data_IF_779774226583
#
_entry.id   IF_779774226583
#
_cell.length_a   1.000
_cell.length_b   1.000
_cell.length_c   1.000
_cell.angle_alpha   90.00
_cell.angle_beta   90.00
_cell.angle_gamma   90.00
#
_symmetry.space_group_name_H-M   'P 1'
#
loop_
_entity.id
_entity.type
_entity.pdbx_description
1 polymer ?
#
# COMPACT_ATOMS: atom_id res chain seq x y z
N UNK A 1 17.59 -7.20 5.34
CA UNK A 1 16.53 -8.14 5.82
C UNK A 1 14.94 -6.98 5.36
N UNK A 2 13.99 -7.71 4.56
CA UNK A 2 12.98 -7.26 4.13
C UNK A 2 12.38 -6.21 5.07
N UNK A 3 12.05 -4.91 5.53
CA UNK A 3 10.81 -4.19 6.11
C UNK A 3 9.67 -4.85 6.18
N UNK A 4 9.32 -5.46 7.26
CA UNK A 4 7.51 -5.41 7.52
C UNK A 4 6.78 -4.51 7.67
N UNK A 5 5.58 -4.23 6.85
CA UNK A 5 5.19 -3.52 6.71
C UNK A 5 3.48 -3.64 6.89
N UNK A 6 2.68 -2.89 7.76
CA UNK A 6 1.44 -3.11 7.95
C UNK A 6 0.36 -1.60 7.72
N UNK A 7 0.17 -1.50 6.83
CA UNK A 7 -0.24 0.10 5.96
C UNK A 7 -1.86 -0.21 6.01
N UNK A 8 -2.93 0.87 6.99
CA UNK A 8 -4.15 0.62 6.92
C UNK A 8 -4.48 1.82 5.84
N UNK A 9 -5.16 1.33 4.72
CA UNK A 9 -6.11 2.18 3.57
C UNK A 9 -7.17 2.37 4.73
N UNK A 10 -7.54 3.83 4.79
CA UNK A 10 -8.75 4.02 5.40
C UNK A 10 -9.78 4.14 4.40
N UNK A 11 -9.44 4.56 3.10
CA UNK A 11 -10.35 4.92 2.30
C UNK A 11 -11.05 6.47 2.16
N UNK A 12 -12.48 5.90 1.78
CA UNK A 12 -13.35 7.09 1.70
C UNK A 12 -14.35 7.34 3.61
N UNK A 13 -13.34 6.75 4.29
CA UNK A 13 -13.71 6.87 5.80
C UNK A 13 -13.11 7.74 6.64
N UNK A 14 -13.92 8.06 8.01
CA UNK A 14 -13.45 9.14 9.15
C UNK A 14 -13.53 10.38 9.26
N UNK A 15 -14.22 11.25 9.27
CA UNK A 15 -14.12 12.42 9.63
C UNK A 15 -13.32 12.94 10.51
N UNK A 16 -13.23 14.31 10.56
CA UNK A 16 -12.07 14.89 11.48
C UNK A 16 -11.95 14.28 13.40
N UNK A 17 -12.99 14.10 13.81
CA UNK A 17 -13.51 13.98 14.79
C UNK A 17 -12.91 12.47 14.90
N UNK A 18 -13.43 11.43 14.19
CA UNK A 18 -13.26 10.28 14.15
C UNK A 18 -11.88 9.61 13.86
N UNK A 19 -11.03 10.62 13.13
CA UNK A 19 -9.74 10.59 12.85
C UNK A 19 -8.79 10.63 13.89
N UNK A 20 -9.27 11.66 14.48
CA UNK A 20 -8.65 12.18 15.95
C UNK A 20 -8.37 10.72 16.98
N UNK A 21 -10.14 10.43 17.27
CA UNK A 21 -10.46 9.48 18.03
C UNK A 21 -9.76 8.19 18.10
N UNK A 22 -9.38 7.70 16.58
CA UNK A 22 -8.33 6.56 16.05
C UNK A 22 -7.19 6.44 15.96
N UNK A 23 -6.72 7.95 15.83
CA UNK A 23 -5.28 7.62 16.25
C UNK A 23 -4.75 8.33 17.40
N UNK A 24 -5.50 8.63 18.41
CA UNK A 24 -5.43 8.49 19.91
C UNK A 24 -5.55 7.03 20.39
N UNK A 25 -6.68 6.24 19.88
CA UNK A 25 -6.36 4.52 20.35
C UNK A 25 -4.98 4.08 19.97
N UNK A 26 -5.00 4.08 18.37
CA UNK A 26 -3.39 3.85 17.91
C UNK A 26 -2.59 3.88 18.58
N UNK A 27 -2.19 5.07 18.67
CA UNK A 27 -0.55 5.72 19.63
C UNK A 27 -0.98 5.39 21.09
N UNK A 28 -2.07 4.88 21.61
CA UNK A 28 -1.70 4.57 22.82
C UNK A 28 -1.65 3.36 23.18
N UNK A 29 -2.06 2.52 22.45
CA UNK A 29 -2.67 0.89 22.51
C UNK A 29 -1.26 0.41 21.66
N UNK A 30 -0.62 0.84 20.86
CA UNK A 30 0.90 0.05 20.17
C UNK A 30 1.41 -0.12 20.83
N UNK A 31 1.99 -1.82 20.79
CA UNK A 31 2.92 -2.27 21.51
C UNK A 31 4.36 -1.94 21.25
N UNK A 32 5.45 -1.55 22.30
CA UNK A 32 6.43 -0.42 22.06
C UNK A 32 7.43 -1.41 21.25
N UNK A 33 7.17 -2.86 21.71
CA UNK A 33 8.04 -4.13 20.95
C UNK A 33 7.73 -4.32 19.13
N UNK A 34 6.37 -3.75 19.01
CA UNK A 34 6.27 -3.79 17.58
C UNK A 34 7.66 -3.40 16.81
N UNK A 35 7.67 -4.70 15.60
CA UNK A 35 8.69 -4.90 14.74
C UNK A 35 8.26 -3.94 13.61
N UNK A 36 6.72 -4.32 13.20
CA UNK A 36 6.52 -3.57 11.76
C UNK A 36 6.33 -2.02 12.02
N UNK A 37 6.87 -1.62 10.72
CA UNK A 37 6.13 -0.44 10.67
C UNK A 37 4.98 -0.42 10.09
N UNK A 38 4.57 0.79 10.96
CA UNK A 38 2.68 0.68 10.93
C UNK A 38 2.57 2.38 10.40
N UNK A 39 1.79 2.32 9.25
CA UNK A 39 1.23 3.48 8.01
C UNK A 39 -0.32 3.38 8.51
N UNK A 40 -0.80 4.69 8.26
CA UNK A 40 -1.90 5.12 8.57
C UNK A 40 -2.73 5.89 6.85
N UNK A 41 -3.47 5.56 6.51
CA UNK A 41 -3.78 6.28 5.00
C UNK A 41 -4.72 7.32 5.34
N UNK A 42 -5.11 8.25 5.87
CA UNK A 42 -6.32 8.79 6.21
C UNK A 42 -6.65 10.04 4.78
N UNK A 43 -8.01 10.11 5.01
CA UNK A 43 -8.45 11.11 3.78
C UNK A 43 -7.75 12.43 3.80
N UNK A 44 -7.30 12.64 2.82
CA UNK A 44 -6.69 14.11 2.21
C UNK A 44 -6.90 15.21 2.93
N UNK A 45 -8.24 15.63 3.80
CA UNK A 45 -8.88 16.65 4.57
C UNK A 45 -8.12 16.04 6.09
N UNK A 46 -7.64 15.55 6.38
CA UNK A 46 -7.43 14.93 7.66
C UNK A 46 -5.39 14.54 7.17
N UNK A 47 -5.08 14.65 6.70
CA UNK A 47 -3.70 14.74 6.22
C UNK A 47 -2.88 15.30 7.47
N UNK A 48 -3.00 16.70 7.19
CA UNK A 48 -2.02 17.40 8.22
C UNK A 48 -2.48 17.21 9.87
N UNK A 49 -3.56 16.70 10.46
CA UNK A 49 -3.88 16.29 11.56
C UNK A 49 -3.48 15.30 11.79
N UNK A 50 -3.52 14.30 11.08
CA UNK A 50 -2.77 13.01 11.21
C UNK A 50 -1.22 13.32 11.40
N UNK A 51 -1.12 14.13 10.99
CA UNK A 51 0.70 13.98 10.45
C UNK A 51 1.19 14.89 12.05
N UNK A 52 0.57 16.06 12.24
CA UNK A 52 0.41 16.57 13.54
C UNK A 52 0.72 15.55 14.63
N UNK A 53 -0.51 14.99 14.80
CA UNK A 53 -0.80 13.97 15.87
C UNK A 53 0.08 12.73 15.63
N UNK A 54 0.46 12.74 14.77
CA UNK A 54 1.42 10.94 14.90
C UNK A 54 3.08 11.58 15.35
N UNK A 55 3.33 12.51 15.01
CA UNK A 55 4.70 13.39 14.89
C UNK A 55 6.04 12.97 15.94
N UNK A 56 5.31 12.28 17.18
CA UNK A 56 6.25 12.10 18.05
C UNK A 56 5.94 10.36 18.03
N UNK A 57 5.77 9.80 17.53
CA UNK A 57 5.22 7.93 17.02
C UNK A 57 5.96 7.14 16.55
N UNK A 58 6.09 6.42 16.37
CA UNK A 58 6.44 5.37 15.26
C UNK A 58 5.57 4.70 14.33
N UNK A 59 4.44 5.68 13.98
CA UNK A 59 2.92 5.64 13.23
C UNK A 59 3.76 6.71 12.11
N UNK A 60 3.86 6.10 10.60
CA UNK A 60 3.59 6.94 9.52
C UNK A 60 2.41 7.09 8.97
N UNK A 61 2.11 8.49 8.37
CA UNK A 61 1.22 8.61 7.37
C UNK A 61 1.38 8.51 5.84
N UNK A 62 0.65 7.94 5.11
CA UNK A 62 0.65 7.84 3.41
C UNK A 62 -0.86 8.88 3.18
N UNK A 63 -0.36 8.82 2.10
CA UNK A 63 -1.55 9.69 1.00
C UNK A 63 -2.23 8.34 0.62
N UNK A 64 -3.36 8.96 0.25
CA UNK A 64 -4.24 7.58 -0.39
C UNK A 64 -3.75 7.82 -2.08
N UNK A 65 -3.27 9.19 -2.59
CA UNK A 65 -3.31 8.92 -4.07
C UNK A 65 -2.60 10.67 -4.04
N UNK A 66 -1.69 11.22 -5.66
CA UNK A 66 -1.15 11.98 -5.94
C UNK A 66 -1.42 12.33 -7.36
N UNK A 67 -1.64 13.95 -7.78
CA UNK A 67 -1.58 14.18 -8.87
C UNK A 67 -0.23 13.64 -9.74
N UNK A 68 -0.29 13.53 -11.07
CA UNK A 68 1.02 13.47 -11.61
C UNK A 68 1.71 14.37 -12.07
N UNK A 69 1.30 16.13 -12.05
CA UNK A 69 0.91 17.10 -12.49
C UNK A 69 2.02 17.90 -11.22
N UNK A 70 2.90 19.09 -11.33
CA UNK A 70 3.54 19.63 -10.18
C UNK A 70 2.68 20.85 -9.79
N UNK A 71 1.78 21.09 -10.63
CA UNK A 71 0.24 22.20 -10.07
C UNK A 71 -0.02 22.35 -11.47
N UNK A 72 -1.12 23.44 -11.34
CA UNK A 72 -1.98 24.03 -12.36
C UNK A 72 -3.39 24.15 -12.12
N UNK A 73 -3.77 24.25 -13.55
CA UNK A 73 -5.39 23.84 -13.33
C UNK A 73 -5.84 22.50 -13.28
N UNK A 74 -5.68 21.75 -12.22
CA UNK A 74 -6.32 20.65 -11.87
C UNK A 74 -7.01 20.50 -10.80
N UNK A 75 -8.35 21.11 -10.43
CA UNK A 75 -9.32 21.84 -9.46
C UNK A 75 -9.77 20.54 -8.84
N UNK A 76 -8.85 20.53 -7.93
CA UNK A 76 -9.74 19.39 -6.94
C UNK A 76 -8.45 17.99 -6.80
N UNK A 77 -7.08 18.39 -7.59
CA UNK A 77 -6.17 17.80 -7.32
C UNK A 77 -5.17 17.99 -6.23
N UNK A 78 -4.33 17.19 -5.99
CA UNK A 78 -3.16 17.22 -4.41
C UNK A 78 -1.76 16.93 -5.11
N UNK A 79 -1.03 17.60 -5.50
CA UNK A 79 0.30 17.71 -5.57
C UNK A 79 1.14 17.06 -4.83
N UNK A 80 2.34 16.27 -5.05
CA UNK A 80 3.36 16.02 -4.35
C UNK A 80 4.25 17.03 -3.29
N UNK A 81 4.32 18.69 -3.98
CA UNK A 81 4.34 19.43 -3.28
C UNK A 81 3.69 20.01 -2.09
N UNK A 82 2.29 19.86 -2.50
CA UNK A 82 0.99 19.84 -1.40
C UNK A 82 1.64 18.65 0.20
N UNK A 83 1.64 17.67 -0.47
CA UNK A 83 1.69 16.40 0.39
C UNK A 83 2.97 16.52 1.60
N UNK A 84 4.62 17.01 0.74
CA UNK A 84 5.77 16.97 1.26
C UNK A 84 5.69 17.87 2.22
N UNK A 85 5.22 19.21 1.60
CA UNK A 85 4.67 20.43 2.86
C UNK A 85 4.25 20.16 4.14
N UNK A 86 3.15 19.26 4.29
CA UNK A 86 2.92 19.05 4.94
C UNK A 86 2.99 17.75 6.01
N UNK A 87 4.16 17.18 5.90
CA UNK A 87 5.37 15.93 6.02
C UNK A 87 4.87 14.54 5.82
N UNK A 88 3.72 14.91 4.93
CA UNK A 88 3.45 13.55 4.71
C UNK A 88 4.99 12.98 3.33
N UNK A 89 5.13 11.70 3.72
CA UNK A 89 6.53 10.76 2.92
C UNK A 89 6.30 9.66 2.39
N UNK A 90 5.32 8.69 1.74
CA UNK A 90 4.46 7.97 1.46
C UNK A 90 3.14 8.22 1.03
N UNK A 91 3.01 7.26 0.05
CA UNK A 91 1.81 7.87 -0.95
C UNK A 91 1.42 6.10 -1.23
N UNK A 92 -0.09 6.12 -1.66
CA UNK A 92 -0.89 4.69 -2.30
C UNK A 92 -0.91 5.00 -3.86
N UNK A 93 -0.04 4.74 -4.35
CA UNK A 93 -0.73 4.42 -6.20
C UNK A 93 -1.31 3.58 -7.00
N UNK A 94 -2.30 3.62 -7.45
CA UNK A 94 -2.83 2.08 -8.39
C UNK A 94 -3.42 1.43 -7.43
N UNK A 95 -4.06 1.59 -6.68
CA UNK A 95 -4.90 1.07 -6.13
C UNK A 95 -5.95 0.68 -6.46
N UNK A 96 -6.93 -0.61 -6.30
CA UNK A 96 -7.44 -1.27 -7.84
C UNK A 96 -9.00 -0.61 -7.93
N UNK A 97 -9.73 0.24 -6.49
CA UNK A 97 -10.79 0.80 -6.61
C UNK A 97 -10.23 2.31 -7.72
N UNK A 98 -9.35 2.88 -7.32
CA UNK A 98 -8.72 3.90 -8.63
C UNK A 98 -8.28 3.38 -10.11
N UNK A 99 -8.24 2.77 -10.19
CA UNK A 99 -8.14 1.81 -11.84
C UNK A 99 -9.15 1.63 -12.28
N UNK A 100 -10.17 0.97 -11.36
CA UNK A 100 -11.98 0.81 -11.46
C UNK A 100 -12.91 1.89 -11.72
N UNK A 101 -12.66 3.15 -10.77
CA UNK A 101 -13.55 3.95 -10.37
C UNK A 101 -13.35 5.22 -11.06
N UNK A 102 -11.78 5.17 -11.48
CA UNK A 102 -11.13 6.53 -11.75
C UNK A 102 -10.48 6.29 -12.91
N UNK A 103 -10.52 5.13 -13.50
CA UNK A 103 -10.05 4.76 -14.58
C UNK A 103 -8.27 5.17 -14.99
N UNK A 104 -7.50 4.86 -14.02
CA UNK A 104 -6.25 5.19 -13.70
C UNK A 104 -5.63 3.83 -14.54
N UNK A 105 -5.28 4.61 -15.82
CA UNK A 105 -3.78 3.61 -16.45
C UNK A 105 -2.54 3.16 -16.03
N UNK A 106 -2.19 2.18 -16.76
CA UNK A 106 -0.73 2.04 -16.01
C UNK A 106 0.32 2.69 -16.14
N UNK A 107 -0.08 3.57 -17.70
CA UNK A 107 0.80 4.91 -18.16
C UNK A 107 0.56 6.06 -17.01
N UNK A 108 -0.84 6.16 -16.89
CA UNK A 108 -0.82 6.75 -15.86
C UNK A 108 -0.48 7.32 -14.29
N UNK A 109 -0.37 6.12 -13.87
CA UNK A 109 0.17 5.61 -12.68
C UNK A 109 1.71 5.73 -12.86
N UNK A 110 2.76 5.40 -13.65
CA UNK A 110 3.94 5.74 -13.96
C UNK A 110 3.61 6.86 -13.79
N UNK A 111 3.21 8.13 -14.37
CA UNK A 111 3.77 9.05 -14.41
C UNK A 111 3.28 9.87 -13.28
N UNK A 112 2.70 9.18 -12.50
CA UNK A 112 2.50 9.75 -10.91
C UNK A 112 3.50 9.36 -9.83
N UNK A 113 4.18 7.77 -10.26
CA UNK A 113 5.29 7.47 -9.74
C UNK A 113 6.60 7.83 -10.05
N UNK A 114 6.80 8.90 -11.38
CA UNK A 114 7.87 9.43 -11.32
C UNK A 114 7.48 11.01 -10.68
N UNK A 115 6.44 11.59 -10.44
CA UNK A 115 6.33 12.74 -9.82
C UNK A 115 6.72 12.29 -8.03
N UNK A 116 5.53 11.26 -7.65
CA UNK A 116 6.41 10.98 -6.18
C UNK A 116 8.17 10.88 -5.91
N UNK A 117 8.65 9.96 -6.84
CA UNK A 117 9.96 9.40 -6.59
C UNK A 117 10.60 11.23 -6.84
N UNK A 118 10.17 12.11 -7.69
CA UNK A 118 10.88 13.20 -8.17
C UNK A 118 10.96 13.78 -6.86
N UNK A 119 9.62 14.19 -5.56
CA UNK A 119 9.58 14.38 -4.70
C UNK A 119 10.23 13.59 -2.94
N UNK A 120 10.93 12.94 -3.04
CA UNK A 120 11.35 11.60 -2.62
C UNK A 120 10.14 11.21 -1.57
N UNK A 121 9.37 10.83 -2.27
CA UNK A 121 8.10 10.11 -1.94
C UNK A 121 8.32 8.51 -1.60
N UNK A 122 7.97 7.86 -0.56
CA UNK A 122 7.79 6.42 -0.74
C UNK A 122 6.17 6.06 -1.41
N UNK A 123 6.51 5.37 -2.29
CA UNK A 123 5.78 4.77 -3.54
C UNK A 123 4.95 3.27 -2.65
N UNK A 124 3.63 3.22 -2.17
CA UNK A 124 2.81 1.76 -1.98
C UNK A 124 2.19 1.96 -2.99
N UNK A 125 2.90 0.70 -4.42
CA UNK A 125 2.55 0.84 -5.89
C UNK A 125 1.75 -0.59 -5.74
N UNK A 126 0.37 -0.57 -6.32
CA UNK A 126 -0.91 -1.27 -5.82
C UNK A 126 -0.96 -1.90 -7.17
N UNK A 127 -1.07 -3.41 -7.49
CA UNK A 127 -1.46 -3.83 -8.67
C UNK A 127 -2.10 -5.26 -8.42
N UNK A 128 -2.92 -6.08 -9.32
CA UNK A 128 -3.61 -7.28 -9.22
C UNK A 128 -4.68 -7.60 -10.09
N UNK A 129 -4.61 -8.64 -10.00
CA UNK A 129 -6.09 -9.07 -11.12
C UNK A 129 -7.51 -9.55 -10.38
N UNK A 130 -7.91 -9.13 -11.50
CA UNK A 130 -9.96 -9.52 -11.47
C UNK A 130 -10.02 -11.08 -11.57
N UNK A 131 -11.12 -11.44 -10.97
CA UNK A 131 -11.53 -12.63 -10.96
C UNK A 131 -11.46 -13.61 -11.90
N UNK A 132 -11.79 -13.08 -13.38
CA UNK A 132 -11.94 -13.38 -14.45
C UNK A 132 -10.87 -13.75 -15.29
N UNK A 133 -9.68 -12.79 -14.45
CA UNK A 133 -8.34 -13.39 -15.02
C UNK A 133 -7.54 -14.55 -14.18
N UNK A 134 -7.93 -14.60 -12.72
CA UNK A 134 -7.90 -15.79 -12.19
C UNK A 134 -8.50 -17.33 -12.62
N UNK A 135 -9.33 -17.20 -13.36
CA UNK A 135 -9.87 -18.05 -13.56
C UNK A 135 -9.27 -18.58 -14.89
N UNK A 136 -9.02 -17.69 -15.74
CA UNK A 136 -8.45 -18.06 -16.90
C UNK A 136 -7.06 -18.20 -17.14
N UNK A 137 -6.37 -18.45 -15.51
CA UNK A 137 -4.44 -18.81 -15.58
C UNK A 137 -4.22 -17.48 -16.08
N UNK A 138 -4.44 -16.43 -15.89
CA UNK A 138 -3.79 -15.05 -17.18
C UNK A 138 -3.71 -14.23 -15.96
N UNK A 139 -3.79 -14.27 -14.87
CA UNK A 139 -3.15 -13.69 -13.13
C UNK A 139 -2.01 -13.28 -13.36
N UNK A 140 -1.06 -14.36 -13.38
CA UNK A 140 -0.11 -14.03 -13.74
C UNK A 140 0.77 -13.14 -14.87
N UNK A 141 0.13 -12.91 -16.15
CA UNK A 141 0.93 -12.29 -17.05
C UNK A 141 -0.26 -10.66 -17.02
N UNK A 142 -1.36 -10.54 -16.00
CA UNK A 142 -1.42 -9.09 -15.95
C UNK A 142 -1.27 -8.96 -14.76
N UNK A 143 -0.41 -9.40 -13.70
CA UNK A 143 -0.01 -8.61 -12.86
C UNK A 143 2.04 -8.19 -12.90
N UNK A 144 2.61 -9.35 -13.98
CA UNK A 144 3.67 -9.09 -14.69
C UNK A 144 3.43 -7.50 -15.48
N UNK A 145 2.25 -7.58 -16.06
CA UNK A 145 2.45 -6.43 -17.17
C UNK A 145 2.19 -5.15 -16.43
N UNK A 146 1.45 -5.37 -14.91
CA UNK A 146 0.80 -4.38 -14.78
C UNK A 146 2.22 -3.49 -13.90
N UNK A 147 3.04 -4.18 -13.25
CA UNK A 147 4.43 -3.83 -12.85
C UNK A 147 5.02 -3.41 -13.83
N UNK A 148 5.40 -4.05 -15.07
CA UNK A 148 6.23 -3.67 -16.08
C UNK A 148 6.08 -2.09 -16.54
N UNK A 149 4.73 -2.45 -17.27
CA UNK A 149 4.18 -0.97 -17.57
C UNK A 149 3.56 0.39 -16.12
N UNK A 150 4.15 -0.09 -15.33
CA UNK A 150 3.24 0.88 -14.26
C UNK A 150 4.84 1.46 -13.61
N UNK A 151 5.77 0.38 -13.39
CA UNK A 151 6.55 0.91 -12.47
C UNK A 151 7.90 0.35 -12.98
N UNK A 152 8.75 -0.52 -13.86
CA UNK A 152 9.83 -0.98 -14.01
C UNK A 152 10.75 -0.35 -15.00
N UNK A 153 9.83 1.28 -15.22
CA UNK A 153 10.53 2.42 -16.20
C UNK A 153 11.67 3.39 -15.03
N UNK A 154 11.20 2.83 -14.03
CA UNK A 154 12.35 3.47 -12.81
C UNK A 154 13.54 3.32 -12.31
N UNK A 155 14.49 3.79 -12.36
CA UNK A 155 16.04 3.66 -12.32
C UNK A 155 16.25 2.40 -10.69
N UNK A 156 17.64 1.76 -10.58
CA UNK A 156 17.59 0.94 -9.61
C UNK A 156 17.37 1.70 -7.95
N UNK A 157 18.23 2.46 -8.21
CA UNK A 157 18.42 3.50 -6.89
C UNK A 157 17.13 3.78 -6.40
N UNK A 158 15.78 4.17 -7.01
CA UNK A 158 14.72 4.22 -6.46
C UNK A 158 13.70 3.41 -5.69
N UNK A 159 14.46 2.07 -6.35
CA UNK A 159 13.28 0.46 -6.12
C UNK A 159 13.67 0.63 -3.80
N UNK A 160 14.38 1.57 -3.42
CA UNK A 160 14.49 1.77 -1.82
C UNK A 160 13.51 2.71 -1.63
N UNK A 161 12.78 3.20 -2.42
CA UNK A 161 11.59 3.93 -2.11
C UNK A 161 10.17 3.18 -2.39
N UNK A 162 10.27 1.60 -2.69
CA UNK A 162 9.13 1.08 -3.20
C UNK A 162 8.76 0.42 -2.92
N UNK A 163 7.67 0.30 -2.25
CA UNK A 163 7.38 -0.85 -1.30
C UNK A 163 5.78 -1.70 -2.19
N UNK A 164 5.60 -2.62 -2.80
CA UNK A 164 4.59 -3.73 -3.46
C UNK A 164 3.83 -3.86 -2.70
N UNK A 165 2.40 -3.91 -3.26
CA UNK A 165 0.80 -4.18 -2.69
C UNK A 165 0.19 -4.86 -3.58
N UNK A 166 0.32 -6.09 -3.40
CA UNK A 166 -0.65 -6.95 -4.35
C UNK A 166 -1.75 -7.14 -4.16
N UNK A 167 -2.99 -7.06 -4.56
CA UNK A 167 -4.14 -7.07 -4.53
C UNK A 167 -4.82 -8.05 -5.43
N UNK A 168 -5.38 -9.34 -4.74
CA UNK A 168 -6.59 -10.42 -5.41
C UNK A 168 -7.94 -9.62 -5.57
N UNK A 169 -7.81 -8.86 -6.55
CA UNK A 169 -9.11 -7.94 -6.54
C UNK A 169 -10.62 -8.64 -6.20
N UNK A 170 -10.46 -9.73 -6.73
CA UNK A 170 -11.83 -10.68 -6.50
C UNK A 170 -11.67 -10.92 -4.94
N UNK A 171 -10.97 -10.55 -3.91
CA UNK A 171 -11.19 -10.99 -2.73
C UNK A 171 -11.03 -9.72 -2.08
N UNK A 172 -11.46 -8.39 -2.58
CA UNK A 172 -11.60 -7.39 -1.47
C UNK A 172 -12.79 -6.50 -1.58
N UNK A 173 -13.58 -6.66 -0.79
CA UNK A 173 -15.02 -6.59 -0.12
C UNK A 173 -16.17 -7.38 -0.87
N UNK A 174 -16.11 -8.28 -1.25
CA UNK A 174 -16.87 -9.52 -1.73
C UNK A 174 -17.16 -10.61 -0.65
N UNK A 175 -16.65 -10.63 0.47
CA UNK A 175 -16.63 -11.92 0.81
C UNK A 175 -15.85 -12.89 1.31
N UNK A 176 -15.34 -13.12 -0.10
CA UNK A 176 -13.65 -14.07 -0.67
C UNK A 176 -12.90 -13.82 -0.05
N UNK A 177 -11.86 -14.65 0.57
CA UNK A 177 -10.71 -14.21 0.38
C UNK A 177 -9.76 -15.48 0.10
N UNK A 178 -8.85 -15.09 -0.37
CA UNK A 178 -7.56 -15.63 -1.15
C UNK A 178 -6.69 -16.57 0.05
N UNK A 179 -6.55 -17.95 -0.08
CA UNK A 179 -5.92 -18.84 1.11
C UNK A 179 -4.51 -18.09 1.06
N UNK A 180 -4.14 -18.82 2.18
CA UNK A 180 -2.57 -18.20 2.34
C UNK A 180 -1.18 -18.91 1.42
N UNK A 181 -1.54 -20.04 0.81
CA UNK A 181 -1.15 -20.61 0.08
C UNK A 181 -1.12 -19.68 -1.24
N UNK A 182 -2.52 -19.18 -1.86
CA UNK A 182 -2.51 -18.06 -3.19
C UNK A 182 -1.60 -17.40 -2.69
N UNK A 183 -1.71 -16.40 -1.55
CA UNK A 183 -1.06 -15.48 -1.77
C UNK A 183 0.45 -15.48 -1.73
N UNK A 184 0.86 -16.57 -1.29
CA UNK A 184 2.83 -17.04 -1.07
C UNK A 184 2.64 -17.08 -2.55
N UNK A 185 2.29 -18.20 -3.10
CA UNK A 185 2.36 -18.45 -5.05
C UNK A 185 2.14 -17.04 -5.60
N UNK A 186 1.92 -15.72 -5.34
CA UNK A 186 1.64 -14.68 -6.27
C UNK A 186 2.74 -13.66 -5.42
N UNK A 187 3.07 -13.79 -4.61
CA UNK A 187 4.58 -12.92 -3.70
C UNK A 187 5.65 -13.51 -4.41
N UNK A 188 5.88 -14.86 -4.58
CA UNK A 188 6.72 -15.18 -4.51
C UNK A 188 7.08 -15.14 -6.53
N UNK A 189 5.92 -15.55 -6.95
CA UNK A 189 5.85 -15.02 -8.46
C UNK A 189 6.24 -13.51 -8.57
N UNK A 190 5.49 -12.52 -7.95
CA UNK A 190 6.02 -11.38 -8.03
C UNK A 190 7.70 -11.10 -7.59
N UNK A 191 8.06 -11.75 -6.98
CA UNK A 191 9.25 -11.43 -6.34
C UNK A 191 10.31 -12.01 -7.50
N UNK A 192 10.13 -12.66 -8.22
CA UNK A 192 10.88 -13.46 -9.08
C UNK A 192 11.02 -12.97 -10.21
N UNK A 193 9.35 -12.08 -10.95
CA UNK A 193 9.31 -10.81 -11.43
C UNK A 193 10.31 -9.67 -11.15
N UNK A 194 10.58 -9.81 -10.72
CA UNK A 194 11.24 -8.22 -9.76
C UNK A 194 13.12 -8.97 -9.74
N UNK A 195 13.02 -9.97 -9.69
CA UNK A 195 14.67 -10.41 -9.96
C UNK A 195 14.88 -10.74 -11.02
N UNK A 196 14.49 -11.04 -12.02
CA UNK A 196 14.74 -11.17 -13.49
C UNK A 196 14.89 -10.26 -14.39
N UNK A 197 14.14 -9.02 -13.78
CA UNK A 197 14.35 -7.85 -14.06
C UNK A 197 15.35 -6.69 -13.61
N UNK A 198 15.72 -6.70 -12.26
CA UNK A 198 16.67 -5.70 -11.46
C UNK A 198 17.34 -6.36 -10.61
N UNK A 199 17.66 -7.90 -10.61
CA UNK A 199 18.37 -8.74 -10.04
C UNK A 199 18.16 -8.70 -8.73
N UNK A 200 18.96 -10.10 -7.70
CA UNK A 200 18.56 -10.70 -6.64
C UNK A 200 18.81 -9.60 -5.63
N UNK A 201 19.65 -8.06 -5.48
CA UNK A 201 19.30 -7.22 -4.52
C UNK A 201 18.51 -6.52 -3.97
N UNK A 202 18.18 -6.07 -5.17
CA UNK A 202 16.46 -5.25 -5.20
C UNK A 202 15.63 -6.32 -4.65
N UNK A 203 15.19 -7.89 -5.65
CA UNK A 203 14.10 -8.24 -5.01
C UNK A 203 14.33 -8.78 -3.87
N UNK A 204 15.29 -8.89 -3.13
CA UNK A 204 15.53 -9.22 -1.85
C UNK A 204 15.27 -8.51 -0.89
N UNK A 205 15.17 -7.21 -1.28
CA UNK A 205 15.28 -5.91 0.15
C UNK A 205 13.74 -5.62 -0.23
N UNK A 206 12.96 -5.39 -1.17
CA UNK A 206 11.83 -4.77 -1.55
C UNK A 206 10.34 -5.35 -0.65
N UNK A 207 9.63 -4.78 -0.30
CA UNK A 207 9.20 -5.55 0.73
C UNK A 207 7.61 -5.59 -0.19
N UNK A 208 7.02 -6.44 -0.32
CA UNK A 208 5.66 -6.93 -0.81
C UNK A 208 4.83 -6.97 -0.13
N UNK A 209 3.38 -6.13 -0.04
CA UNK A 209 2.52 -6.14 0.84
C UNK A 209 1.11 -7.18 0.48
N UNK A 210 0.32 -8.14 1.11
CA UNK A 210 -0.52 -8.31 0.76
C UNK A 210 -1.81 -7.51 0.76
N UNK A 211 -2.49 -7.20 -0.23
CA UNK A 211 -3.87 -6.44 -0.21
C UNK A 211 -5.15 -7.13 0.18
N UNK A 212 -5.48 -8.48 -0.22
CA UNK A 212 -6.30 -8.68 -0.33
C UNK A 212 -7.22 -8.42 1.55
N UNK A 213 -8.62 -9.35 1.48
CA UNK A 213 -8.90 -9.46 3.06
C UNK A 213 -8.61 -9.84 4.33
N UNK A 214 -7.82 -9.12 4.55
CA UNK A 214 -7.23 -9.28 6.11
C UNK A 214 -7.99 -9.21 7.20
N UNK A 215 -7.86 -10.39 8.16
CA UNK A 215 -8.20 -9.78 9.40
C UNK A 215 -7.55 -10.39 10.92
N UNK A 216 -7.94 -10.54 12.06
CA UNK A 216 -7.55 -10.66 13.39
C UNK A 216 -7.16 -12.12 13.19
N UNK A 217 -8.15 -12.80 12.62
CA UNK A 217 -7.97 -13.90 12.34
C UNK A 217 -7.46 -14.99 11.78
N UNK A 218 -6.73 -14.01 10.05
CA UNK A 218 -6.21 -14.98 9.44
C UNK A 218 -4.55 -13.89 9.16
N UNK A 219 -4.41 -13.30 9.88
CA UNK A 219 -3.51 -12.10 9.82
C UNK A 219 -1.98 -12.74 9.87
N UNK A 220 -1.61 -13.97 10.89
CA UNK A 220 -0.78 -14.49 11.04
C UNK A 220 -0.25 -15.51 10.52
N UNK A 221 -1.58 -16.36 9.91
CA UNK A 221 -1.09 -17.00 8.89
C UNK A 221 -0.46 -16.78 7.23
N UNK A 222 -1.20 -15.46 7.00
CA UNK A 222 -0.82 -15.04 5.87
C UNK A 222 0.63 -14.35 5.99
N UNK A 223 0.66 -13.42 7.16
CA UNK A 223 2.04 -12.75 7.04
C UNK A 223 3.06 -14.34 7.66
N UNK A 224 3.35 -15.16 7.69
CA UNK A 224 3.74 -16.45 8.18
C UNK A 224 4.51 -17.04 6.80
N UNK A 225 3.54 -16.40 5.66
CA UNK A 225 4.55 -16.32 4.43
C UNK A 225 5.34 -16.29 4.11
N UNK A 226 6.69 -16.94 3.78
CA UNK A 226 8.03 -16.71 3.14
C UNK A 226 8.34 -15.42 2.33
N UNK A 227 7.05 -15.08 1.90
CA UNK A 227 7.28 -13.40 0.86
C UNK A 227 6.30 -12.47 0.76
N UNK A 228 5.61 -12.66 1.94
CA UNK A 228 4.37 -11.75 2.65
C UNK A 228 5.11 -10.96 3.45
N UNK A 229 5.35 -9.34 3.22
CA UNK A 229 6.26 -8.73 3.88
C UNK A 229 5.55 -8.05 4.92
N UNK A 230 4.02 -8.16 5.00
CA UNK A 230 3.03 -7.21 5.50
C UNK A 230 1.66 -6.94 5.00
N UNK A 231 1.02 -6.43 5.23
CA UNK A 231 -0.28 -6.01 4.07
C UNK A 231 -0.75 -4.80 4.54
N UNK A 232 -1.33 -4.24 3.27
CA UNK A 232 -2.54 -3.09 3.07
C UNK A 232 -3.79 -3.19 3.24
N UNK A 233 -3.65 -3.20 4.39
CA UNK A 233 -5.28 -3.15 5.06
C UNK A 233 -6.61 -2.30 4.93
N UNK A 234 -7.42 -2.61 4.43
CA UNK A 234 -8.50 -1.48 4.45
C UNK A 234 -9.77 -2.17 5.13
N UNK A 235 -11.22 -2.15 5.70
CA UNK A 235 -11.93 -2.51 6.65
C UNK A 235 -11.43 -2.66 8.09
N UNK A 236 -10.48 -3.28 8.48
CA UNK A 236 -9.83 -4.12 9.53
C UNK A 236 -9.12 -2.57 10.14
N UNK A 237 -8.56 -1.80 9.58
CA UNK A 237 -8.10 -0.73 9.89
C UNK A 237 -8.42 0.90 10.15
N UNK A 238 -9.93 0.74 10.18
CA UNK A 238 -10.83 1.38 10.55
C UNK A 238 -11.32 1.13 12.33
N UNK A 239 -10.92 -0.02 12.66
CA UNK A 239 -10.96 -0.17 14.64
C UNK A 239 -9.80 0.09 15.07
N UNK A 240 -9.37 0.10 16.06
CA UNK A 240 -7.99 0.03 16.53
C UNK A 240 -7.61 -1.41 17.13
N UNK A 241 -8.62 -2.07 17.65
CA UNK A 241 -8.17 -3.27 18.30
C UNK A 241 -7.99 -4.38 16.91
N UNK A 242 -8.57 -4.35 15.66
CA UNK A 242 -8.54 -5.29 14.98
C UNK A 242 -7.48 -4.82 14.17
N UNK A 243 -6.84 -3.11 13.65
CA UNK A 243 -5.72 -3.26 13.13
C UNK A 243 -4.12 -3.60 13.76
N UNK A 244 -4.41 -3.22 15.48
CA UNK A 244 -3.36 -3.54 16.12
C UNK A 244 -3.30 -5.04 16.21
N UNK A 245 -4.42 -5.78 16.62
CA UNK A 245 -4.28 -7.26 16.56
C UNK A 245 -3.34 -7.70 15.11
N UNK A 246 -3.38 -7.35 13.68
CA UNK A 246 -2.72 -7.27 12.52
C UNK A 246 -1.59 -7.13 12.92
N UNK A 247 -1.55 -5.96 13.33
CA UNK A 247 0.10 -5.24 13.36
C UNK A 247 0.86 -6.51 14.06
N UNK A 248 0.31 -6.68 15.11
CA UNK A 248 1.31 -7.53 16.35
C UNK A 248 1.19 -9.50 15.30
N UNK A 249 0.45 -9.98 14.60
CA UNK A 249 0.36 -11.10 13.91
C UNK A 249 1.67 -11.44 13.33
N UNK A 250 2.77 -9.89 12.58
CA UNK A 250 4.27 -10.15 11.89
C UNK A 250 5.02 -9.74 12.53
#
# INVERSE_FOLDING_TARGET
MRKKIVAGNWKMHKNAAQTEELLNELITKIPAQTTAQVIVAPTFVNLQAAVAKVKNTTIGVAAQNVHQAEGGAFTGEISADMLTSIGVNTVILGHSERRAFFHETDALIASKVDTALKHDLTVIFCFGEELKDRQSDNHFNIVENQLRDGLFHIAKESWSKIVLAYEPVWAIGTGETASPEQAQEMHEFIREVVRKAFGADIADEVSILYGGSVKPDNAKEIFGKPDVDGGLIGGAALKAEDFLAIVTAI
#
